data_IF_728833082075
#
_entry.id   IF_728833082075
#
_cell.length_a   1.000
_cell.length_b   1.000
_cell.length_c   1.000
_cell.angle_alpha   90.00
_cell.angle_beta   90.00
_cell.angle_gamma   90.00
#
_symmetry.space_group_name_H-M   'P 1'
#
loop_
_entity.id
_entity.type
_entity.pdbx_description
1 polymer ?
#
# COMPACT_ATOMS: atom_id res chain seq x y z
N UNK A 1 -20.41 42.04 -19.08
CA UNK A 1 -19.58 42.24 -17.89
C UNK A 1 -19.78 41.22 -16.93
N UNK A 2 -20.10 40.47 -17.13
CA UNK A 2 -20.93 39.48 -16.54
C UNK A 2 -20.89 37.90 -15.53
N UNK A 3 -19.77 37.37 -16.04
CA UNK A 3 -18.92 35.93 -16.17
C UNK A 3 -18.54 36.28 -14.74
N UNK A 4 -17.94 37.30 -13.88
CA UNK A 4 -17.47 37.82 -12.84
C UNK A 4 -18.37 36.60 -11.50
N UNK A 5 -19.70 37.72 -11.88
CA UNK A 5 -20.52 36.67 -10.83
C UNK A 5 -20.69 35.51 -10.89
N UNK A 6 -20.75 34.81 -11.90
CA UNK A 6 -20.59 33.25 -11.92
C UNK A 6 -19.29 32.08 -11.57
N UNK A 7 -18.49 33.08 -11.97
CA UNK A 7 -16.93 32.69 -11.65
C UNK A 7 -16.77 32.79 -9.77
N UNK A 8 -17.22 33.72 -9.20
CA UNK A 8 -16.83 33.83 -7.68
C UNK A 8 -17.44 32.43 -7.21
N UNK A 9 -18.87 32.07 -7.26
CA UNK A 9 -19.72 31.33 -6.40
C UNK A 9 -19.10 30.00 -6.46
N UNK A 10 -18.35 29.26 -7.58
CA UNK A 10 -17.57 28.22 -8.35
C UNK A 10 -16.64 28.30 -7.64
N UNK A 11 -15.88 29.54 -7.87
CA UNK A 11 -14.17 29.08 -7.05
C UNK A 11 -14.48 29.26 -5.84
N UNK A 12 -15.64 29.92 -4.53
CA UNK A 12 -15.60 29.60 -3.41
C UNK A 12 -15.98 28.14 -2.94
N UNK A 13 -16.93 27.39 -4.20
CA UNK A 13 -17.47 26.25 -4.15
C UNK A 13 -16.22 25.19 -4.08
N UNK A 14 -15.59 25.40 -4.75
CA UNK A 14 -13.97 24.63 -4.89
C UNK A 14 -12.74 24.70 -3.80
N UNK A 15 -13.09 25.92 -3.38
CA UNK A 15 -12.19 25.64 -1.85
C UNK A 15 -12.85 25.87 -1.23
N UNK A 16 -14.45 25.65 -0.72
CA UNK A 16 -14.64 24.68 -0.01
C UNK A 16 -14.62 23.35 0.45
N UNK A 17 -15.09 22.70 -0.81
CA UNK A 17 -14.57 21.50 -1.05
C UNK A 17 -13.13 21.07 -0.48
N UNK A 18 -12.37 21.53 -1.27
CA UNK A 18 -10.82 21.48 -0.76
C UNK A 18 -10.74 21.38 0.39
N UNK A 19 -11.15 22.63 1.26
CA UNK A 19 -10.76 22.11 2.59
C UNK A 19 -11.38 21.61 3.57
N UNK A 20 -13.35 20.98 2.93
CA UNK A 20 -13.30 20.18 3.59
C UNK A 20 -12.33 18.41 2.96
N UNK A 21 -12.19 17.83 2.19
CA UNK A 21 -11.44 17.05 2.17
C UNK A 21 -9.86 17.41 2.36
N UNK A 22 -9.24 18.43 2.89
CA UNK A 22 -7.89 18.36 3.15
C UNK A 22 -8.28 18.24 5.16
N UNK A 23 -9.02 18.38 5.52
CA UNK A 23 -9.55 18.46 6.86
C UNK A 23 -10.03 16.80 7.27
N UNK A 24 -10.73 16.52 6.73
CA UNK A 24 -11.04 15.01 6.08
C UNK A 24 -9.91 14.10 5.79
N UNK A 25 -8.94 14.34 5.00
CA UNK A 25 -7.37 13.38 5.11
C UNK A 25 -6.31 13.91 6.02
N UNK A 26 -6.30 14.67 6.78
CA UNK A 26 -5.85 15.45 8.15
C UNK A 26 -6.56 13.96 9.41
N UNK A 27 -7.26 14.03 9.29
CA UNK A 27 -8.48 13.13 10.53
C UNK A 27 -7.79 11.77 10.32
N UNK A 28 -7.80 11.25 8.52
CA UNK A 28 -7.85 10.44 7.67
C UNK A 28 -6.45 9.27 8.27
N UNK A 29 -5.47 10.21 9.09
CA UNK A 29 -3.76 10.02 9.61
C UNK A 29 -3.39 9.45 8.33
N UNK A 30 -3.17 10.18 6.71
CA UNK A 30 -2.27 9.99 5.69
C UNK A 30 -1.08 10.74 6.17
N UNK A 31 -0.66 10.68 7.29
CA UNK A 31 0.60 11.00 7.54
C UNK A 31 1.25 9.64 7.79
N UNK A 32 0.31 8.38 8.49
CA UNK A 32 0.58 7.47 8.86
C UNK A 32 1.54 6.24 7.95
N UNK A 33 0.79 6.37 6.97
CA UNK A 33 1.61 5.64 5.48
C UNK A 33 3.05 6.25 5.13
N UNK A 34 3.42 7.30 5.35
CA UNK A 34 4.43 8.21 4.75
C UNK A 34 5.96 8.15 6.09
N UNK A 35 5.34 8.00 7.20
CA UNK A 35 6.30 7.70 8.58
C UNK A 35 6.97 6.23 8.08
N UNK A 36 5.71 5.37 7.58
CA UNK A 36 6.35 3.54 7.19
C UNK A 36 7.28 3.54 6.04
N UNK A 37 6.80 4.72 5.30
CA UNK A 37 8.08 4.50 3.63
C UNK A 37 9.19 5.57 3.85
N UNK A 38 8.84 6.35 4.54
CA UNK A 38 10.22 6.87 5.28
C UNK A 38 11.20 5.78 5.99
N UNK A 39 10.62 5.23 6.47
CA UNK A 39 11.95 3.95 7.21
C UNK A 39 12.15 2.79 6.28
N UNK A 40 11.39 2.94 5.76
CA UNK A 40 11.88 2.05 4.08
C UNK A 40 13.00 2.17 2.94
N UNK A 41 12.70 3.84 2.85
CA UNK A 41 13.57 4.64 2.10
C UNK A 41 15.10 4.13 2.40
N UNK A 42 15.24 4.28 4.17
CA UNK A 42 17.00 4.89 4.82
C UNK A 42 16.78 3.41 5.13
N UNK A 43 16.28 2.53 5.56
CA UNK A 43 17.01 1.69 6.26
C UNK A 43 16.43 0.32 5.45
N UNK A 44 15.84 0.23 4.33
CA UNK A 44 15.47 -1.60 2.85
C UNK A 44 16.81 -1.85 2.82
N UNK A 45 17.91 -0.48 2.78
CA UNK A 45 19.11 -0.99 1.45
C UNK A 45 19.83 -1.72 1.79
N UNK A 46 19.46 -2.50 3.62
CA UNK A 46 20.47 -3.50 3.84
C UNK A 46 19.68 -4.94 4.19
N UNK A 47 18.77 -4.90 3.80
CA UNK A 47 17.75 -5.81 3.47
C UNK A 47 17.72 -6.82 2.19
N UNK A 48 18.21 -8.21 2.04
CA UNK A 48 17.41 -9.03 1.29
C UNK A 48 16.17 -8.81 1.34
N UNK A 49 15.85 -8.48 -0.32
CA UNK A 49 14.01 -8.30 -0.59
C UNK A 49 13.65 -9.53 -0.44
N UNK A 50 12.98 -10.09 0.69
CA UNK A 50 11.72 -11.56 1.32
C UNK A 50 10.83 -10.98 -0.28
N UNK A 51 10.92 -11.37 -1.27
CA UNK A 51 9.89 -11.42 -2.56
C UNK A 51 8.50 -11.80 -1.48
N UNK A 52 7.75 -11.22 -0.54
CA UNK A 52 6.30 -11.61 -0.36
C UNK A 52 5.31 -11.36 -1.44
N UNK A 53 5.74 -12.24 -2.55
CA UNK A 53 4.76 -12.41 -3.41
C UNK A 53 4.14 -13.46 -3.23
N UNK A 54 2.98 -13.59 -2.14
CA UNK A 54 1.93 -14.63 -1.72
C UNK A 54 0.41 -13.11 -1.84
N UNK A 55 0.00 -13.42 -2.61
CA UNK A 55 -1.68 -13.41 -2.81
C UNK A 55 -2.02 -12.94 -4.22
N UNK A 56 -1.65 -13.34 -5.41
CA UNK A 56 -2.88 -13.39 -6.48
C UNK A 56 -2.01 -14.60 -7.47
N UNK A 57 -2.48 -15.78 -7.35
CA UNK A 57 -2.97 -16.56 -8.71
C UNK A 57 -1.50 -16.99 -9.65
N UNK A 58 -0.56 -17.95 -9.47
CA UNK A 58 -0.32 -18.99 -10.50
C UNK A 58 -0.27 -20.36 -10.32
N UNK A 59 -1.13 -21.24 -10.85
CA UNK A 59 -0.72 -22.56 -10.87
C UNK A 59 -0.09 -22.88 -11.49
N UNK A 60 0.40 -24.70 -11.63
CA UNK A 60 0.81 -25.66 -12.42
C UNK A 60 2.71 -25.70 -11.92
N UNK A 61 2.54 -26.64 -11.36
CA UNK A 61 3.05 -28.07 -11.79
C UNK A 61 5.22 -27.74 -11.48
N UNK A 62 5.48 -28.70 -10.78
CA UNK A 62 6.28 -30.01 -11.01
C UNK A 62 7.25 -30.40 -9.39
N UNK A 63 6.59 -31.03 -9.05
CA UNK A 63 7.10 -31.83 -8.15
C UNK A 63 8.06 -32.95 -8.49
N UNK A 64 9.36 -32.76 -8.52
CA UNK A 64 10.01 -34.07 -8.52
C UNK A 64 9.67 -35.54 -7.74
N UNK A 65 9.37 -36.59 -8.08
CA UNK A 65 9.45 -37.87 -7.55
C UNK A 65 10.29 -38.14 -6.40
N UNK A 66 10.21 -39.07 -5.56
CA UNK A 66 10.58 -39.88 -5.03
C UNK A 66 11.84 -40.22 -3.86
N UNK A 67 11.34 -40.67 -3.06
CA UNK A 67 11.90 -41.90 -2.23
C UNK A 67 13.35 -42.03 -1.32
N UNK A 68 13.21 -42.90 -0.06
CA UNK A 68 14.02 -43.16 0.78
C UNK A 68 14.42 -42.86 1.97
N UNK A 69 14.24 -43.12 3.29
CA UNK A 69 14.07 -45.09 3.29
C UNK A 69 13.68 -43.86 5.32
N UNK A 70 13.09 -45.39 5.95
CA UNK A 70 13.84 -45.77 7.02
C UNK A 70 13.85 -44.66 8.25
N UNK A 71 12.82 -44.97 9.53
CA UNK A 71 12.87 -45.88 10.52
C UNK A 71 11.95 -45.32 11.61
N UNK A 72 10.76 -45.55 12.42
CA UNK A 72 10.81 -45.12 13.85
C UNK A 72 11.23 -45.84 14.83
N UNK A 73 12.41 -45.09 15.42
CA UNK A 73 12.91 -45.29 16.18
C UNK A 73 12.23 -45.13 17.80
N UNK A 74 11.66 -46.50 18.35
CA UNK A 74 11.14 -46.62 19.62
C UNK A 74 12.14 -46.82 20.50
N UNK A 75 12.27 -45.80 21.44
CA UNK A 75 12.50 -46.42 22.64
C UNK A 75 11.80 -45.22 23.95
#
# INVERSE_FOLDING_TARGET
MDSIFLLVPIVIFFIACAVKLFFWAVNNGQYDDLETEGRRILFDDDQPRKSGIDQAGQGSESSPSSTSNDTPERH
#
